data_IF_391234423899
#
_entry.id   IF_391234423899
#
_cell.length_a   1.000
_cell.length_b   1.000
_cell.length_c   1.000
_cell.angle_alpha   90.00
_cell.angle_beta   90.00
_cell.angle_gamma   90.00
#
_symmetry.space_group_name_H-M   'P 1'
#
loop_
_entity.id
_entity.type
_entity.pdbx_description
1 polymer ?
#
# COMPACT_ATOMS: atom_id res chain seq x y z
N UNK A 1 38.41 51.41 7.91
CA UNK A 1 38.12 51.07 6.51
C UNK A 1 38.89 49.76 5.66
N UNK A 2 39.94 49.27 5.82
CA UNK A 2 40.49 48.46 5.24
C UNK A 2 39.63 46.86 5.98
N UNK A 3 39.40 47.05 7.09
CA UNK A 3 39.22 45.83 8.19
C UNK A 3 37.85 45.21 7.48
N UNK A 4 36.80 46.27 6.80
CA UNK A 4 35.10 46.24 6.49
C UNK A 4 35.29 45.37 5.05
N UNK A 5 36.17 45.92 4.05
CA UNK A 5 36.78 45.64 2.76
C UNK A 5 36.96 44.39 2.75
N UNK A 6 37.86 44.08 4.07
CA UNK A 6 38.32 42.49 3.69
C UNK A 6 37.19 41.56 4.57
N UNK A 7 36.38 41.93 5.72
CA UNK A 7 35.24 41.04 5.86
C UNK A 7 34.08 41.03 4.53
N UNK A 8 34.16 42.19 3.64
CA UNK A 8 33.07 42.39 2.75
C UNK A 8 33.65 41.51 1.87
N UNK A 9 34.46 41.35 1.34
CA UNK A 9 35.55 40.10 0.05
C UNK A 9 35.42 38.77 0.55
N UNK A 10 35.83 38.56 1.73
CA UNK A 10 35.41 37.05 2.53
C UNK A 10 33.74 36.59 2.67
N UNK A 11 33.16 37.89 2.93
CA UNK A 11 31.35 37.63 2.39
C UNK A 11 31.25 37.31 1.25
N UNK A 12 31.44 37.67 -0.09
CA UNK A 12 31.43 37.79 -1.32
C UNK A 12 32.07 36.33 -1.72
N UNK A 13 32.91 36.15 -1.47
CA UNK A 13 34.06 34.95 -1.49
C UNK A 13 32.82 33.14 -0.73
N UNK A 14 32.41 33.44 0.36
CA UNK A 14 31.59 32.46 0.52
C UNK A 14 30.19 32.55 -0.06
N UNK A 15 29.57 33.65 0.01
CA UNK A 15 28.16 33.56 -0.58
C UNK A 15 28.20 33.04 -1.98
N UNK A 16 29.75 34.05 -3.05
CA UNK A 16 29.71 33.12 -3.91
C UNK A 16 30.31 31.66 -4.56
N UNK A 17 30.44 31.21 -3.26
CA UNK A 17 30.91 29.35 -3.33
C UNK A 17 30.41 28.22 -3.81
N UNK A 18 30.84 28.10 -4.76
CA UNK A 18 29.92 26.61 -5.48
C UNK A 18 28.58 26.23 -4.19
N UNK A 19 29.38 25.75 -3.40
CA UNK A 19 28.66 25.10 -2.41
C UNK A 19 27.56 26.32 -1.90
N UNK A 20 27.53 27.22 -1.65
CA UNK A 20 26.78 28.31 -1.49
C UNK A 20 25.57 28.38 -2.51
N UNK A 21 25.77 28.29 -4.02
CA UNK A 21 24.94 28.39 -4.79
C UNK A 21 24.18 27.10 -5.02
N UNK A 22 25.04 26.13 -5.00
CA UNK A 22 24.09 24.58 -4.81
C UNK A 22 22.96 24.91 -3.69
N UNK A 23 23.04 25.22 -2.68
CA UNK A 23 22.56 24.69 -1.87
C UNK A 23 21.09 26.03 -1.59
N UNK A 24 21.00 27.52 -2.28
CA UNK A 24 20.27 28.11 -2.53
C UNK A 24 19.13 27.91 -3.95
N UNK A 25 20.04 27.36 -4.82
CA UNK A 25 19.39 26.16 -5.82
C UNK A 25 18.85 25.18 -5.45
N UNK A 26 18.96 24.34 -5.08
CA UNK A 26 18.43 22.99 -4.32
C UNK A 26 17.45 23.81 -3.12
N UNK A 27 17.41 24.37 -2.27
CA UNK A 27 16.12 25.21 -1.63
C UNK A 27 15.21 25.77 -2.23
N UNK A 28 15.87 26.24 -3.26
CA UNK A 28 14.50 27.12 -4.16
C UNK A 28 13.71 25.73 -5.12
N UNK A 29 14.59 25.07 -5.50
CA UNK A 29 13.58 23.48 -6.68
C UNK A 29 12.78 23.07 -5.16
N UNK A 30 13.18 22.59 -4.11
CA UNK A 30 12.47 21.86 -3.05
C UNK A 30 11.41 22.30 -2.94
N UNK A 31 11.78 24.09 -2.33
CA UNK A 31 10.12 24.84 -2.37
C UNK A 31 9.43 25.11 -3.29
N UNK A 32 10.12 24.98 -4.68
CA UNK A 32 8.64 24.85 -6.20
C UNK A 32 8.13 23.96 -5.66
N UNK A 33 9.05 22.58 -5.66
CA UNK A 33 8.18 20.97 -5.76
C UNK A 33 6.80 21.25 -4.83
N UNK A 34 7.55 21.82 -3.24
CA UNK A 34 6.46 21.78 -2.88
C UNK A 34 5.39 22.87 -3.09
N UNK A 35 5.03 23.71 -3.28
CA UNK A 35 4.40 24.78 -3.82
C UNK A 35 3.30 24.52 -4.95
N UNK A 36 4.10 23.69 -6.02
CA UNK A 36 3.35 23.15 -6.44
C UNK A 36 2.55 21.91 -6.01
N UNK A 37 2.64 21.25 -5.81
CA UNK A 37 1.79 19.95 -5.19
C UNK A 37 0.89 20.27 -4.01
N UNK A 38 1.66 21.47 -3.01
CA UNK A 38 0.50 21.90 -2.36
C UNK A 38 -0.58 22.45 -3.21
N UNK A 39 -0.52 23.56 -3.54
CA UNK A 39 -1.49 24.03 -4.50
C UNK A 39 -2.00 23.46 -5.26
N UNK A 40 -1.81 22.11 -5.95
CA UNK A 40 -2.77 21.80 -7.08
C UNK A 40 -3.20 20.18 -6.29
N UNK A 41 -2.34 18.95 -6.09
CA UNK A 41 -2.50 17.94 -5.65
C UNK A 41 -3.18 17.98 -4.46
N UNK A 42 -2.67 18.91 -3.43
CA UNK A 42 -2.76 18.69 -1.98
C UNK A 42 -3.77 19.73 -1.53
N UNK A 43 -4.21 19.98 -2.54
CA UNK A 43 -5.36 22.31 -1.80
C UNK A 43 -6.40 21.42 -1.03
N UNK A 44 -6.65 22.29 0.14
CA UNK A 44 -7.52 22.05 1.43
C UNK A 44 -6.61 21.95 2.08
N UNK A 45 -7.11 22.29 3.32
CA UNK A 45 -6.95 22.03 5.06
C UNK A 45 -6.73 20.28 5.87
N UNK A 46 -7.40 19.90 4.89
CA UNK A 46 -7.90 18.40 5.40
C UNK A 46 -6.57 17.75 4.67
N UNK A 47 -5.76 18.31 4.20
CA UNK A 47 -4.45 17.39 3.30
C UNK A 47 -3.54 18.10 3.72
N UNK A 48 -3.55 18.75 4.80
CA UNK A 48 -2.09 19.63 5.55
C UNK A 48 -1.01 18.37 6.23
N UNK A 49 -1.85 17.30 6.63
CA UNK A 49 -1.31 16.13 6.73
C UNK A 49 -0.56 15.54 5.18
N UNK A 50 -1.00 15.26 4.42
CA UNK A 50 -0.54 14.94 3.43
C UNK A 50 1.23 16.07 2.67
N UNK A 51 0.70 17.14 2.96
CA UNK A 51 1.62 18.20 2.52
C UNK A 51 3.08 17.96 3.40
N UNK A 52 2.77 17.81 4.76
CA UNK A 52 3.94 17.66 5.37
C UNK A 52 5.07 16.43 4.71
N UNK A 53 4.64 15.58 4.34
CA UNK A 53 5.48 14.40 3.29
C UNK A 53 5.45 15.16 2.01
N UNK A 54 5.59 15.88 1.24
CA UNK A 54 5.61 16.12 -0.11
C UNK A 54 7.24 16.51 0.18
N UNK A 55 8.22 17.50 0.94
CA UNK A 55 9.25 17.67 0.66
C UNK A 55 10.31 16.26 1.61
N UNK A 56 9.82 15.66 2.16
CA UNK A 56 10.72 14.94 2.73
C UNK A 56 10.00 13.82 1.77
N UNK A 57 9.34 13.63 1.07
CA UNK A 57 9.41 12.31 -0.06
C UNK A 57 10.27 12.42 -1.30
N UNK A 58 9.98 13.62 -1.53
CA UNK A 58 10.81 13.78 -2.79
C UNK A 58 11.92 13.84 -2.63
N UNK A 59 12.90 14.39 -1.62
CA UNK A 59 14.41 15.05 -0.99
C UNK A 59 14.92 12.82 -0.88
N UNK A 60 14.46 12.06 -0.09
CA UNK A 60 13.95 11.23 0.33
C UNK A 60 14.93 10.24 -1.48
N UNK A 61 13.58 10.51 -2.08
CA UNK A 61 13.79 9.52 -3.58
C UNK A 61 15.19 10.10 -4.28
N UNK A 62 15.35 11.47 -4.45
CA UNK A 62 16.58 11.92 -5.16
C UNK A 62 17.57 11.71 -4.61
N UNK A 63 17.76 11.67 -3.04
CA UNK A 63 19.07 11.11 -2.35
C UNK A 63 19.41 9.77 -2.77
N UNK A 64 18.60 8.97 -2.52
CA UNK A 64 18.39 7.30 -2.31
C UNK A 64 18.71 7.20 -3.73
N UNK A 65 18.40 7.75 -5.12
CA UNK A 65 19.14 7.46 -6.46
C UNK A 65 20.03 7.76 -6.56
N UNK A 66 20.67 9.07 -6.17
CA UNK A 66 21.80 9.41 -6.70
C UNK A 66 23.15 9.07 -5.54
N UNK A 67 22.93 8.81 -4.55
CA UNK A 67 23.29 7.55 -3.57
C UNK A 67 23.61 6.13 -4.04
N UNK A 68 22.92 5.44 -5.36
CA UNK A 68 22.79 4.40 -5.67
C UNK A 68 24.58 4.12 -6.43
N UNK A 69 25.20 4.66 -7.14
CA UNK A 69 26.40 4.76 -7.71
C UNK A 69 27.25 4.68 -6.81
N UNK A 70 26.98 5.75 -5.71
CA UNK A 70 28.13 5.20 -4.20
C UNK A 70 28.74 3.90 -3.71
N UNK A 71 26.97 3.60 -3.23
CA UNK A 71 27.16 2.14 -3.15
C UNK A 71 27.45 1.13 -3.58
N UNK A 72 27.51 0.68 -4.58
CA UNK A 72 27.69 0.26 -5.97
C UNK A 72 29.20 0.43 -5.79
N UNK A 73 29.70 1.48 -5.79
CA UNK A 73 31.55 2.10 -6.05
C UNK A 73 32.22 1.15 -4.79
N UNK A 74 31.75 1.24 -3.72
CA UNK A 74 31.92 0.51 -2.03
C UNK A 74 31.82 -0.39 -2.14
N UNK A 75 30.86 -1.44 -2.79
CA UNK A 75 31.06 -2.61 -2.73
C UNK A 75 31.65 -3.42 -3.98
N UNK A 76 32.13 -2.95 -4.62
CA UNK A 76 33.09 -3.18 -6.06
C UNK A 76 34.22 -3.07 -5.63
N UNK A 77 34.45 -1.84 -5.28
CA UNK A 77 35.84 -1.64 -4.53
C UNK A 77 36.38 -2.17 -3.05
N UNK A 78 35.19 -3.71 -3.02
CA UNK A 78 35.78 -4.83 -1.51
C UNK A 78 35.65 -3.60 -0.38
N UNK A 79 34.90 -2.71 0.11
CA UNK A 79 34.85 -1.67 0.72
C UNK A 79 35.99 -0.94 1.18
N UNK A 80 37.12 -1.09 -0.25
CA UNK A 80 38.28 -0.03 0.36
C UNK A 80 38.06 1.42 -0.06
N UNK A 81 37.89 2.10 1.12
CA UNK A 81 37.85 3.72 0.98
C UNK A 81 39.08 4.52 0.28
N UNK A 82 39.95 3.81 0.10
CA UNK A 82 40.80 4.75 -0.60
C UNK A 82 40.48 4.30 -1.87
N UNK A 83 39.73 3.59 -2.61
CA UNK A 83 39.44 3.00 -3.82
C UNK A 83 38.45 3.60 -4.56
N UNK A 84 37.43 3.97 -3.67
CA UNK A 84 36.15 4.44 -3.30
C UNK A 84 36.28 5.86 -4.36
N UNK A 85 35.54 6.18 -5.52
CA UNK A 85 35.89 7.38 -6.43
C UNK A 85 35.12 8.58 -5.92
N UNK A 86 35.30 9.99 -5.35
CA UNK A 86 35.41 10.49 -4.04
C UNK A 86 34.05 11.77 -5.34
N UNK A 87 34.09 11.44 -6.20
CA UNK A 87 33.02 12.62 -7.17
C UNK A 87 32.77 13.74 -6.16
N UNK A 88 33.87 14.53 -5.81
CA UNK A 88 33.29 15.54 -4.44
C UNK A 88 32.70 16.46 -5.17
N UNK A 89 32.97 17.64 -6.12
CA UNK A 89 32.44 18.53 -6.73
C UNK A 89 31.53 18.48 -7.95
N UNK A 90 31.17 17.35 -8.34
CA UNK A 90 30.44 16.81 -9.10
C UNK A 90 28.81 16.17 -8.96
N UNK A 91 29.14 15.47 -7.66
CA UNK A 91 27.78 14.79 -7.24
C UNK A 91 27.67 14.98 -5.39
N UNK A 92 28.82 14.58 -4.88
CA UNK A 92 28.89 13.88 -3.70
C UNK A 92 28.75 15.65 -2.94
N UNK A 93 29.88 16.60 -3.18
CA UNK A 93 29.19 17.69 -2.54
C UNK A 93 28.12 18.66 -2.99
N UNK A 94 27.12 18.50 -4.07
CA UNK A 94 26.46 19.01 -4.34
C UNK A 94 25.36 18.15 -3.81
N UNK A 95 25.42 17.14 -3.68
CA UNK A 95 24.10 15.96 -2.99
C UNK A 95 23.99 16.19 -1.82
N UNK A 96 25.36 16.65 -0.83
CA UNK A 96 25.06 16.88 0.02
C UNK A 96 24.84 17.80 0.99
N UNK A 97 24.78 18.94 -0.02
CA UNK A 97 24.33 20.84 -0.24
C UNK A 97 22.81 20.14 -0.55
N UNK A 98 22.00 19.52 -1.11
CA UNK A 98 20.58 19.24 -1.67
C UNK A 98 20.15 18.23 -0.61
N UNK A 99 20.61 17.63 0.16
CA UNK A 99 20.08 17.31 1.37
C UNK A 99 20.65 18.17 2.90
N UNK A 100 21.52 19.22 2.91
CA UNK A 100 20.88 20.16 3.92
C UNK A 100 20.24 21.03 3.38
N UNK A 101 19.32 21.37 2.23
CA UNK A 101 18.46 21.97 1.62
C UNK A 101 17.76 21.64 2.15
N UNK A 102 16.96 20.71 1.73
CA UNK A 102 15.88 20.01 2.35
C UNK A 102 15.54 19.78 3.88
N UNK A 103 16.53 19.24 4.93
CA UNK A 103 16.69 19.77 6.07
C UNK A 103 15.97 20.92 6.76
N UNK A 104 16.89 22.29 5.82
CA UNK A 104 16.30 23.34 6.12
C UNK A 104 14.79 23.80 5.93
N UNK A 105 15.04 23.03 4.44
CA UNK A 105 13.41 23.23 3.98
C UNK A 105 12.22 22.46 4.70
N UNK A 106 12.59 21.70 5.02
CA UNK A 106 11.48 20.81 5.87
C UNK A 106 11.49 21.70 7.52
N UNK A 107 12.18 21.76 7.97
CA UNK A 107 12.17 22.69 9.10
C UNK A 107 11.39 24.08 9.17
N UNK A 108 11.32 25.27 8.23
CA UNK A 108 11.46 25.99 8.04
C UNK A 108 9.83 26.06 7.33
N UNK A 109 9.04 24.97 6.68
CA UNK A 109 8.24 24.94 5.80
C UNK A 109 7.24 24.48 7.15
N UNK A 110 7.85 23.09 7.54
CA UNK A 110 6.96 22.85 9.20
C UNK A 110 6.79 23.87 10.17
N UNK A 111 7.61 24.54 10.24
CA UNK A 111 7.29 25.54 11.47
C UNK A 111 6.41 26.66 11.00
N UNK A 112 5.83 26.91 9.79
CA UNK A 112 5.13 27.74 9.18
C UNK A 112 3.71 27.11 8.81
N UNK A 113 3.63 25.95 8.13
CA UNK A 113 2.78 25.39 7.19
C UNK A 113 1.82 24.46 7.99
N UNK A 114 3.07 23.42 8.54
CA UNK A 114 2.01 21.98 9.44
C UNK A 114 3.25 21.48 10.71
N UNK A 115 3.11 22.34 11.51
CA UNK A 115 3.72 22.58 12.73
C UNK A 115 3.30 21.48 13.82
N UNK A 116 2.30 20.33 13.45
CA UNK A 116 1.88 20.15 14.29
C UNK A 116 1.87 18.55 13.45
N UNK A 117 2.22 18.47 12.49
CA UNK A 117 2.62 16.96 12.22
C UNK A 117 4.00 16.89 11.85
N UNK A 118 4.84 17.78 12.59
CA UNK A 118 5.98 17.23 12.59
C UNK A 118 6.51 17.12 14.01
N UNK A 119 6.76 15.43 14.00
CA UNK A 119 7.23 14.97 15.11
C UNK A 119 8.55 15.54 15.98
N UNK A 120 8.71 15.77 17.20
CA UNK A 120 9.89 16.07 17.66
C UNK A 120 11.16 14.92 17.81
N UNK A 121 10.85 13.97 17.75
CA UNK A 121 12.24 12.99 18.05
C UNK A 121 12.76 13.30 16.20
N UNK A 122 11.68 12.57 15.45
CA UNK A 122 12.40 12.27 14.20
C UNK A 122 11.71 13.07 12.60
N UNK A 123 11.52 14.45 13.50
CA UNK A 123 11.14 15.42 12.71
C UNK A 123 12.86 16.86 13.18
N UNK A 124 12.09 17.31 14.34
CA UNK A 124 13.06 18.82 14.94
C UNK A 124 14.22 18.20 15.22
N UNK A 125 14.69 17.48 16.27
CA UNK A 125 15.95 16.73 16.77
C UNK A 125 16.75 16.37 15.83
N UNK A 126 16.18 15.19 15.16
CA UNK A 126 16.68 14.99 14.00
C UNK A 126 17.34 15.65 12.46
N UNK A 127 16.14 16.29 12.19
CA UNK A 127 16.83 17.34 11.13
C UNK A 127 17.70 18.39 11.20
N UNK A 128 17.58 18.79 12.84
CA UNK A 128 18.60 19.90 13.29
C UNK A 128 19.84 19.27 13.48
N UNK A 129 19.82 18.32 14.19
CA UNK A 129 21.19 16.88 14.51
C UNK A 129 22.17 17.36 12.70
N UNK A 130 21.61 16.41 12.02
CA UNK A 130 21.53 15.86 10.81
C UNK A 130 22.04 17.36 10.01
N UNK A 131 21.77 18.44 10.40
CA UNK A 131 21.68 19.49 9.32
C UNK A 131 23.33 20.21 10.00
N UNK A 132 23.35 20.23 11.15
CA UNK A 132 25.24 20.35 11.70
C UNK A 132 25.69 19.64 10.99
N UNK A 133 25.25 17.89 11.42
CA UNK A 133 26.35 17.26 10.92
C UNK A 133 26.92 17.22 9.49
N UNK A 134 25.67 17.59 8.38
CA UNK A 134 25.86 17.59 7.00
C UNK A 134 26.99 18.81 7.04
N UNK A 135 26.82 19.84 7.58
CA UNK A 135 27.63 20.68 7.26
C UNK A 135 29.13 20.22 7.63
N UNK A 136 29.11 19.65 8.69
CA UNK A 136 30.31 19.34 9.47
C UNK A 136 31.30 18.39 8.11
N UNK A 137 30.48 17.53 7.93
CA UNK A 137 31.05 16.15 7.08
C UNK A 137 31.61 17.01 5.37
N UNK A 138 30.52 18.19 5.45
CA UNK A 138 31.30 18.70 3.97
C UNK A 138 32.39 19.55 4.15
N UNK A 139 32.72 20.28 5.62
CA UNK A 139 34.26 21.10 5.77
C UNK A 139 35.31 19.72 6.38
N UNK A 140 35.14 18.67 6.41
CA UNK A 140 35.95 17.21 6.79
C UNK A 140 36.07 17.34 4.65
N UNK A 141 35.74 17.10 4.65
CA UNK A 141 36.08 16.13 2.41
C UNK A 141 35.12 15.07 3.20
N UNK A 142 34.08 14.35 3.56
CA UNK A 142 33.67 13.41 3.86
C UNK A 142 32.35 12.94 3.10
N UNK A 143 32.20 13.88 2.14
CA UNK A 143 31.08 14.19 1.21
C UNK A 143 30.39 12.73 0.88
N UNK A 144 31.36 12.28 0.33
CA UNK A 144 31.11 11.17 -0.25
C UNK A 144 30.81 9.48 0.54
N UNK A 145 31.40 9.42 1.75
CA UNK A 145 30.68 8.60 2.22
C UNK A 145 29.18 9.04 2.86
N UNK A 146 29.06 10.11 2.89
CA UNK A 146 27.85 11.02 3.29
C UNK A 146 26.69 10.46 2.57
N UNK A 147 27.17 10.99 1.36
CA UNK A 147 26.32 10.64 -0.43
C UNK A 147 26.10 8.72 -0.44
N UNK A 148 27.04 8.20 0.43
CA UNK A 148 26.92 6.41 0.74
C UNK A 148 26.03 5.95 1.55
N UNK A 149 25.59 6.69 2.21
CA UNK A 149 25.09 6.82 3.58
C UNK A 149 23.52 7.00 3.44
N UNK A 150 23.50 8.33 2.12
CA UNK A 150 21.98 8.54 1.80
C UNK A 150 21.14 7.70 1.21
N UNK A 151 21.69 6.29 0.86
CA UNK A 151 20.63 5.07 0.58
C UNK A 151 19.93 4.66 1.34
N UNK A 152 20.25 4.82 2.49
CA UNK A 152 19.43 4.60 3.77
C UNK A 152 17.80 5.35 3.95
N UNK A 153 17.70 6.68 2.72
CA UNK A 153 16.63 7.26 2.71
C UNK A 153 15.80 6.42 2.43
N UNK A 154 15.92 5.66 1.35
CA UNK A 154 15.20 4.47 0.80
C UNK A 154 13.55 4.13 1.86
N UNK A 155 14.10 3.46 3.10
CA UNK A 155 12.47 3.23 3.82
C UNK A 155 11.98 4.57 3.19
N UNK A 156 12.55 5.42 4.17
CA UNK A 156 11.34 7.34 4.02
C UNK A 156 10.75 7.46 2.52
N UNK A 157 11.45 7.40 1.49
CA UNK A 157 10.62 7.27 0.25
C UNK A 157 9.53 6.37 -0.22
N UNK A 158 9.43 5.15 0.10
CA UNK A 158 8.46 4.47 0.37
C UNK A 158 7.53 4.90 1.26
N UNK A 159 7.79 4.99 2.43
CA UNK A 159 6.75 5.39 3.38
C UNK A 159 6.01 6.63 3.06
N UNK A 160 6.90 8.19 2.85
CA UNK A 160 6.29 8.79 2.22
C UNK A 160 5.73 8.55 0.74
N UNK A 161 5.93 7.88 -0.14
CA UNK A 161 4.63 7.69 -0.97
C UNK A 161 3.43 7.19 -0.84
N UNK A 162 3.51 5.94 0.16
CA UNK A 162 2.12 5.20 0.58
C UNK A 162 1.37 6.15 1.64
N UNK A 163 2.19 7.57 1.97
CA UNK A 163 1.37 8.34 3.00
C UNK A 163 0.88 9.13 1.53
N UNK A 164 1.66 9.97 1.18
CA UNK A 164 1.08 10.68 -0.42
C UNK A 164 -0.23 10.13 -1.17
N UNK A 165 0.03 8.83 -1.56
CA UNK A 165 -0.82 7.77 -2.43
C UNK A 165 -1.02 6.65 -1.89
N UNK A 166 -2.20 6.78 -0.89
CA UNK A 166 -2.93 4.98 -0.38
C UNK A 166 -2.81 3.94 -1.00
N UNK A 167 -2.77 3.40 -2.11
CA UNK A 167 -2.68 2.85 -3.49
C UNK A 167 -1.10 2.06 -3.03
N UNK A 168 -0.44 3.09 -2.59
CA UNK A 168 0.93 2.18 -2.65
C UNK A 168 1.38 1.99 -1.91
N UNK A 169 1.16 2.23 -0.64
CA UNK A 169 0.82 1.93 1.09
C UNK A 169 1.60 0.54 1.16
N UNK A 170 2.08 -0.14 1.38
CA UNK A 170 3.10 -1.48 1.65
C UNK A 170 3.86 -1.57 2.64
N UNK A 171 3.13 -2.31 3.87
CA UNK A 171 3.70 -2.29 4.95
C UNK A 171 5.38 -3.47 4.74
N UNK A 172 5.12 -4.16 4.12
CA UNK A 172 6.12 -4.82 3.36
C UNK A 172 7.00 -4.33 2.68
N UNK A 173 6.81 -3.62 1.85
CA UNK A 173 8.21 -2.79 1.26
C UNK A 173 8.37 -1.82 1.94
N UNK A 174 8.17 -1.16 2.72
CA UNK A 174 8.38 -0.05 4.07
C UNK A 174 9.65 -0.87 4.76
N UNK A 175 9.07 -2.00 5.57
CA UNK A 175 9.60 -2.79 6.56
C UNK A 175 11.05 -3.77 5.96
N UNK A 176 10.79 -4.17 4.85
CA UNK A 176 11.70 -4.76 3.72
C UNK A 176 13.10 -4.09 3.83
N UNK A 177 12.64 -2.56 2.88
CA UNK A 177 13.55 -1.78 2.49
C UNK A 177 13.73 -0.99 3.94
N UNK A 178 13.37 -1.04 4.65
CA UNK A 178 13.93 -0.37 6.31
C UNK A 178 14.88 -1.09 6.77
N UNK A 179 14.90 -2.50 7.16
CA UNK A 179 15.74 -3.65 7.70
C UNK A 179 16.78 -3.30 6.30
N UNK A 180 16.75 -3.88 5.41
CA UNK A 180 17.85 -4.05 4.19
C UNK A 180 18.75 -2.90 3.99
N UNK A 181 17.74 -1.42 4.31
CA UNK A 181 19.47 -0.19 3.89
C UNK A 181 19.20 0.18 5.90
N UNK A 182 18.68 0.46 5.99
CA UNK A 182 18.87 1.18 7.58
C UNK A 182 19.43 0.44 8.83
N UNK A 183 19.56 -0.91 8.20
CA UNK A 183 19.86 -2.19 9.29
C UNK A 183 21.18 -2.98 8.82
N UNK A 184 20.68 -3.80 7.55
CA UNK A 184 21.85 -4.36 7.07
C UNK A 184 22.77 -3.77 6.21
N UNK A 185 22.73 -3.22 5.69
CA UNK A 185 23.13 -2.08 4.68
C UNK A 185 24.36 -1.14 5.76
N UNK A 186 23.66 -0.35 6.49
CA UNK A 186 23.88 0.45 7.91
C UNK A 186 25.34 -0.47 8.78
N UNK A 187 24.94 -1.36 9.19
CA UNK A 187 26.18 -2.28 9.52
C UNK A 187 27.34 -2.72 8.46
N UNK A 188 27.20 -3.19 7.07
CA UNK A 188 28.42 -3.10 6.33
C UNK A 188 29.05 -1.76 6.07
N UNK A 189 28.07 -0.44 6.01
CA UNK A 189 29.15 0.89 6.13
C UNK A 189 29.39 1.50 7.19
N UNK A 190 29.51 0.92 8.39
CA UNK A 190 29.99 1.14 9.64
C UNK A 190 31.23 0.01 9.75
N UNK A 191 31.05 -1.23 9.28
CA UNK A 191 32.24 -2.21 9.20
C UNK A 191 32.97 -1.19 8.09
N UNK A 192 32.92 -1.32 7.34
CA UNK A 192 33.75 -0.50 6.01
C UNK A 192 34.42 0.75 6.88
N UNK A 193 34.07 1.60 7.64
CA UNK A 193 34.42 2.62 8.61
C UNK A 193 35.59 2.52 9.65
N UNK A 194 35.08 1.27 10.33
CA UNK A 194 36.36 0.39 10.99
C UNK A 194 37.36 -0.36 10.83
N UNK A 195 37.34 -0.88 9.65
CA UNK A 195 38.48 -1.37 8.89
C UNK A 195 39.90 -0.14 8.44
N UNK A 196 40.85 -0.37 8.24
CA UNK A 196 42.07 0.38 8.50
C UNK A 196 41.76 1.12 6.74
N UNK A 197 41.54 1.04 5.60
CA UNK A 197 41.61 1.51 4.89
C UNK A 197 39.83 2.76 4.80
N UNK A 198 38.84 2.64 5.80
CA UNK A 198 37.58 3.54 6.29
C UNK A 198 38.56 4.71 6.92
N UNK A 199 39.74 4.76 7.70
CA UNK A 199 40.21 5.89 7.90
C UNK A 199 40.40 6.80 7.22
N UNK A 200 40.74 6.53 6.26
CA UNK A 200 40.71 7.55 5.05
C UNK A 200 40.17 7.90 3.72
N UNK A 201 39.03 7.46 4.15
CA UNK A 201 37.64 8.05 3.85
C UNK A 201 38.03 9.56 2.67
N UNK A 202 38.71 10.85 3.68
CA UNK A 202 39.25 12.27 2.59
C UNK A 202 40.49 12.14 1.89
N UNK A 203 40.83 10.56 1.70
CA UNK A 203 41.75 10.62 1.02
C UNK A 203 43.32 10.94 1.78
N UNK A 204 43.30 12.09 2.26
CA UNK A 204 44.59 12.62 2.42
C UNK A 204 45.05 12.63 4.44
N UNK A 205 43.90 12.47 5.13
CA UNK A 205 44.15 12.55 6.69
C UNK A 205 43.53 10.74 7.25
N UNK A 206 43.90 10.23 8.16
CA UNK A 206 43.15 9.23 8.42
C UNK A 206 41.92 9.99 9.89
N UNK A 207 41.16 9.73 9.86
CA UNK A 207 39.82 10.19 10.70
C UNK A 207 38.95 8.83 11.25
N UNK A 208 38.50 8.98 12.61
CA UNK A 208 37.82 8.56 12.91
C UNK A 208 36.04 8.71 12.85
N UNK A 209 36.29 9.99 12.52
CA UNK A 209 34.64 10.71 12.40
C UNK A 209 33.54 10.27 11.70
N UNK A 210 34.27 9.59 10.69
CA UNK A 210 32.87 9.24 10.29
C UNK A 210 32.22 8.00 10.65
N UNK A 211 33.07 6.91 11.35
CA UNK A 211 32.90 5.80 12.11
C UNK A 211 31.94 6.08 13.63
N UNK A 212 32.90 6.87 13.97
CA UNK A 212 31.59 7.24 15.38
C UNK A 212 30.34 8.11 15.07
N UNK A 213 30.37 8.67 14.35
CA UNK A 213 29.16 9.44 13.69
C UNK A 213 27.90 8.10 13.15
N UNK A 214 28.73 7.34 12.32
CA UNK A 214 27.87 6.05 12.04
C UNK A 214 27.25 5.11 13.09
N UNK A 215 28.60 4.61 14.03
CA UNK A 215 28.10 4.27 15.24
C UNK A 215 26.93 5.16 16.06
N UNK A 216 26.99 6.53 16.13
CA UNK A 216 26.19 7.06 17.03
C UNK A 216 24.60 7.23 16.38
N UNK A 217 24.44 6.66 14.94
CA UNK A 217 23.06 6.70 14.41
C UNK A 217 22.74 5.20 14.26
N UNK A 218 23.41 4.45 14.76
CA UNK A 218 22.53 2.66 15.01
C UNK A 218 21.59 2.55 16.25
N UNK A 219 22.26 2.98 17.62
CA UNK A 219 20.71 3.22 18.35
C UNK A 219 19.44 3.36 17.57
N UNK A 220 19.69 4.06 17.02
CA UNK A 220 18.19 4.89 16.60
C UNK A 220 17.43 3.88 15.76
N UNK A 221 18.28 3.72 14.66
CA UNK A 221 17.73 2.72 13.71
C UNK A 221 17.72 1.10 14.30
N UNK A 222 17.83 0.61 15.38
CA UNK A 222 17.74 -0.41 15.90
C UNK A 222 16.40 -0.29 16.53
N UNK A 223 16.33 0.88 17.46
CA UNK A 223 14.80 1.10 17.76
C UNK A 223 13.75 1.16 16.95
N UNK A 224 13.93 1.93 15.90
CA UNK A 224 12.89 2.11 14.60
C UNK A 224 12.88 0.49 13.93
N UNK A 225 13.70 0.00 13.81
CA UNK A 225 13.70 -1.45 13.21
C UNK A 225 12.59 -2.33 14.26
N UNK A 226 13.04 -2.21 15.14
CA UNK A 226 12.39 -3.12 16.62
C UNK A 226 10.82 -2.14 16.43
N UNK A 227 10.67 -1.11 16.18
CA UNK A 227 9.54 -0.17 16.13
C UNK A 227 8.54 -0.77 14.63
N UNK A 228 8.96 -0.71 13.69
CA UNK A 228 8.43 -1.26 12.54
C UNK A 228 8.56 -2.60 12.52
N UNK A 229 9.35 -4.11 12.83
CA UNK A 229 8.38 -5.32 12.94
C UNK A 229 7.48 -5.58 14.04
N UNK A 230 7.78 -4.91 14.99
CA UNK A 230 6.39 -5.22 16.00
C UNK A 230 5.40 -4.42 15.65
N UNK A 231 5.29 -3.54 14.49
CA UNK A 231 4.30 -3.16 14.06
C UNK A 231 3.32 -3.61 12.71
N UNK A 232 4.65 -4.36 11.89
CA UNK A 232 4.23 -5.44 11.09
C UNK A 232 3.12 -6.49 11.53
N UNK A 233 4.01 -7.23 12.51
CA UNK A 233 3.38 -8.26 13.15
C UNK A 233 1.98 -7.51 13.60
N UNK A 234 1.67 -6.61 14.24
CA UNK A 234 0.42 -5.98 14.68
C UNK A 234 -0.53 -6.51 13.83
N UNK A 235 0.06 -5.54 12.65
CA UNK A 235 -1.25 -4.80 11.75
C UNK A 235 -1.30 -6.11 10.87
N UNK A 236 -0.26 -7.34 11.03
CA UNK A 236 -1.18 -8.84 10.26
C UNK A 236 -1.73 -9.59 10.94
N UNK A 237 -1.80 -9.42 12.28
CA UNK A 237 -2.38 -10.15 13.04
C UNK A 237 -4.09 -9.61 13.11
N UNK A 238 -4.07 -8.07 13.24
CA UNK A 238 -5.23 -7.50 12.56
C UNK A 238 -6.19 -7.74 11.22
N UNK A 239 -4.82 -8.16 10.23
CA UNK A 239 -5.77 -8.55 9.18
C UNK A 239 -6.31 -9.68 9.01
N UNK A 240 -5.79 -10.91 9.51
CA UNK A 240 -5.56 -12.32 9.75
C UNK A 240 -7.04 -12.18 11.08
N UNK A 241 -7.24 -11.85 11.50
CA UNK A 241 -8.16 -11.86 12.24
C UNK A 241 -9.59 -11.23 11.87
N UNK A 242 -9.34 -10.27 11.44
CA UNK A 242 -10.49 -9.67 10.48
C UNK A 242 -10.84 -10.33 8.90
N UNK A 243 -9.78 -11.05 8.26
CA UNK A 243 -10.00 -12.23 7.19
C UNK A 243 -10.85 -13.51 7.77
N UNK A 244 -10.29 -13.69 9.46
CA UNK A 244 -11.09 -14.68 9.94
C UNK A 244 -12.44 -15.11 10.12
N UNK A 245 -12.74 -13.36 10.97
CA UNK A 245 -13.72 -12.64 11.05
C UNK A 245 -14.65 -12.93 9.70
N UNK A 246 -14.70 -12.18 8.50
CA UNK A 246 -15.27 -12.25 7.65
C UNK A 246 -15.06 -13.55 6.83
N UNK A 247 -14.63 -14.47 6.89
CA UNK A 247 -14.66 -16.16 6.52
C UNK A 247 -15.84 -16.47 7.36
N UNK A 248 -16.34 -16.61 8.67
CA UNK A 248 -16.87 -17.09 9.96
C UNK A 248 -18.46 -16.41 9.78
N UNK A 249 -18.33 -15.33 9.25
CA UNK A 249 -19.79 -14.50 8.70
C UNK A 249 -19.58 -14.99 7.68
N UNK A 250 -19.07 -15.16 6.51
CA UNK A 250 -19.23 -15.35 5.37
C UNK A 250 -20.35 -16.94 5.23
N UNK A 251 -19.49 -17.79 6.34
CA UNK A 251 -20.16 -19.43 6.46
C UNK A 251 -21.47 -19.77 7.56
N UNK A 252 -21.22 -18.49 8.02
CA UNK A 252 -22.83 -17.94 8.99
C UNK A 252 -24.03 -17.45 7.81
N UNK A 253 -23.55 -16.64 6.86
CA UNK A 253 -24.90 -16.45 6.33
C UNK A 253 -24.85 -17.81 5.22
N UNK A 254 -24.36 -18.30 4.56
CA UNK A 254 -24.32 -19.67 3.90
C UNK A 254 -25.17 -20.45 5.00
N UNK A 255 -24.86 -20.98 5.76
CA UNK A 255 -26.11 -21.56 7.25
C UNK A 255 -27.28 -21.20 6.92
N UNK A 256 -26.82 -19.90 7.37
CA UNK A 256 -28.61 -19.13 7.52
C UNK A 256 -29.56 -19.52 5.91
N UNK A 257 -29.09 -19.31 5.30
CA UNK A 257 -29.55 -18.81 3.71
C UNK A 257 -30.00 -20.59 3.29
N UNK A 258 -29.06 -21.73 3.88
CA UNK A 258 -28.86 -22.69 3.43
C UNK A 258 -30.59 -23.27 4.28
N UNK A 259 -30.67 -22.83 5.56
CA UNK A 259 -32.16 -22.62 6.40
C UNK A 259 -33.21 -22.74 5.96
N UNK A 260 -33.12 -21.00 5.37
CA UNK A 260 -34.07 -20.69 4.93
C UNK A 260 -34.89 -20.87 3.32
N UNK A 261 -33.52 -21.73 2.86
CA UNK A 261 -34.33 -22.17 1.55
C UNK A 261 -35.05 -23.81 1.57
N UNK A 262 -34.26 -24.43 2.82
CA UNK A 262 -34.78 -25.76 3.26
C UNK A 262 -36.37 -25.54 3.90
N UNK A 263 -36.62 -24.79 4.77
CA UNK A 263 -37.65 -24.37 5.23
C UNK A 263 -39.10 -23.85 4.16
N UNK A 264 -38.21 -23.14 2.98
CA UNK A 264 -38.85 -23.02 1.62
C UNK A 264 -39.82 -24.34 0.92
N UNK A 265 -38.67 -24.84 1.03
CA UNK A 265 -38.55 -26.17 0.26
C UNK A 265 -39.62 -26.88 0.95
N UNK A 266 -39.75 -27.52 2.17
CA UNK A 266 -40.45 -28.09 2.84
C UNK A 266 -42.38 -27.14 2.80
N UNK A 267 -42.20 -26.25 3.28
CA UNK A 267 -43.74 -25.89 2.54
C UNK A 267 -44.21 -25.43 1.55
N UNK A 268 -43.49 -25.52 0.53
CA UNK A 268 -43.78 -25.79 -1.00
C UNK A 268 -44.38 -27.48 -1.04
N UNK A 269 -43.73 -28.19 -0.36
CA UNK A 269 -43.58 -29.97 -0.42
C UNK A 269 -45.09 -29.97 0.21
N UNK A 270 -45.37 -29.30 1.69
CA UNK A 270 -46.72 -29.64 1.91
C UNK A 270 -47.59 -28.60 1.91
N UNK A 271 -47.23 -27.41 0.41
CA UNK A 271 -48.66 -26.82 -0.42
C UNK A 271 -48.93 -27.77 -1.03
N UNK A 272 -48.26 -28.92 -1.52
CA UNK A 272 -48.39 -29.44 -3.11
C UNK A 272 -49.25 -31.31 -2.72
N UNK A 273 -48.28 -31.67 -1.21
CA UNK A 273 -49.43 -32.53 -0.77
C UNK A 273 -50.66 -32.32 -0.08
N UNK A 274 -51.24 -30.97 -0.15
CA UNK A 274 -52.21 -30.37 0.20
C UNK A 274 -53.77 -30.31 -0.89
N UNK A 275 -52.59 -30.10 -1.86
CA UNK A 275 -53.15 -29.78 -3.06
C UNK A 275 -54.10 -30.85 -3.91
N UNK A 276 -53.30 -32.30 -4.01
CA UNK A 276 -53.36 -33.41 -4.38
C UNK A 276 -54.73 -34.24 -3.38
N UNK A 277 -54.60 -33.34 -1.75
CA UNK A 277 -55.38 -34.09 -1.02
C UNK A 277 -56.81 -33.47 -1.43
N UNK A 278 -56.94 -32.41 -1.32
CA UNK A 278 -58.45 -31.47 -1.43
C UNK A 278 -58.75 -30.49 -2.24
N UNK A 279 -59.12 -30.68 -3.12
CA UNK A 279 -59.16 -29.72 -4.52
C UNK A 279 -60.22 -28.53 -4.33
N UNK A 280 -61.07 -28.71 -3.37
CA UNK A 280 -62.08 -27.69 -3.25
C UNK A 280 -62.22 -26.45 -2.27
N UNK A 281 -60.24 -26.54 -2.01
CA UNK A 281 -60.39 -25.44 -1.10
C UNK A 281 -58.67 -24.06 -1.46
N UNK A 282 -59.31 -23.38 -2.42
CA UNK A 282 -58.06 -22.67 -3.22
C UNK A 282 -58.09 -21.63 -2.77
N UNK A 283 -58.34 -20.83 -1.34
CA UNK A 283 -58.33 -19.63 -1.07
C UNK A 283 -56.80 -19.95 -0.14
N UNK A 284 -56.37 -21.33 0.21
CA UNK A 284 -55.47 -21.44 1.56
C UNK A 284 -54.15 -21.48 1.24
N UNK A 285 -53.62 -22.23 -0.49
CA UNK A 285 -52.45 -22.32 -0.89
C UNK A 285 -51.73 -21.16 -1.69
N UNK A 286 -52.24 -19.98 -1.64
CA UNK A 286 -51.75 -18.59 -1.81
C UNK A 286 -50.87 -18.55 -0.92
N UNK A 287 -51.06 -18.53 0.82
CA UNK A 287 -50.75 -17.92 1.85
C UNK A 287 -49.02 -18.49 1.80
N UNK A 288 -49.51 -20.00 1.69
CA UNK A 288 -48.15 -21.12 1.81
C UNK A 288 -47.40 -20.69 0.81
N UNK A 289 -47.80 -20.44 -0.60
CA UNK A 289 -46.54 -20.46 -1.76
C UNK A 289 -45.97 -18.97 -1.32
N UNK A 290 -46.99 -17.72 -1.02
CA UNK A 290 -46.40 -16.38 -0.79
C UNK A 290 -45.02 -16.43 0.47
N UNK A 291 -45.60 -17.30 1.29
CA UNK A 291 -44.35 -17.46 2.22
C UNK A 291 -42.87 -18.08 2.12
N UNK A 292 -43.29 -19.19 1.16
CA UNK A 292 -41.75 -19.96 0.42
C UNK A 292 -41.37 -18.85 -0.30
N UNK A 293 -41.78 -18.29 -1.10
CA UNK A 293 -41.18 -17.07 -1.86
C UNK A 293 -40.61 -15.73 -1.42
N UNK A 294 -40.94 -15.45 -0.28
CA UNK A 294 -40.18 -14.56 0.96
C UNK A 294 -39.21 -15.40 1.49
N UNK A 295 -39.31 -16.48 1.98
CA UNK A 295 -38.05 -17.15 2.24
C UNK A 295 -36.97 -17.24 1.33
N UNK A 296 -36.76 -17.63 0.40
CA UNK A 296 -36.23 -17.97 -1.17
C UNK A 296 -35.45 -16.26 -1.27
N UNK A 297 -36.49 -15.16 -0.84
CA UNK A 297 -36.12 -13.65 -1.33
C UNK A 297 -34.85 -13.65 0.06
N UNK A 298 -35.01 -13.70 1.13
CA UNK A 298 -34.78 -13.48 2.34
C UNK A 298 -33.25 -14.54 2.27
N UNK A 299 -33.26 -15.26 1.91
CA UNK A 299 -32.02 -16.19 1.80
C UNK A 299 -31.16 -15.95 1.00
N UNK A 300 -31.82 -15.51 -0.85
CA UNK A 300 -31.09 -14.22 -1.62
C UNK A 300 -30.33 -13.35 -0.57
N UNK A 301 -30.96 -12.28 0.22
CA UNK A 301 -30.94 -11.07 0.17
C UNK A 301 -29.61 -11.34 1.51
N UNK A 302 -29.42 -12.44 1.91
CA UNK A 302 -28.56 -12.76 3.32
C UNK A 302 -26.83 -12.97 2.39
N UNK A 303 -27.24 -13.64 1.29
CA UNK A 303 -25.69 -13.90 0.45
C UNK A 303 -25.49 -12.57 -0.26
N UNK A 304 -26.38 -11.63 -0.45
CA UNK A 304 -26.04 -10.94 -1.18
C UNK A 304 -25.35 -9.92 -0.26
N UNK A 305 -25.79 -10.05 1.35
CA UNK A 305 -25.13 -9.11 1.99
C UNK A 305 -23.83 -9.50 2.18
N UNK A 306 -23.98 -10.55 2.65
CA UNK A 306 -22.51 -11.08 3.23
C UNK A 306 -21.32 -11.54 2.32
N UNK A 307 -21.74 -12.00 0.93
CA UNK A 307 -20.43 -12.19 -0.24
C UNK A 307 -20.60 -11.61 -1.38
N UNK A 308 -21.17 -10.37 -1.27
CA UNK A 308 -21.86 -9.75 -2.31
C UNK A 308 -20.88 -10.11 -4.38
N UNK A 309 -19.78 -9.66 -4.33
CA UNK A 309 -18.97 -10.05 -5.96
C UNK A 309 -18.98 -11.67 -5.73
N UNK A 310 -18.59 -12.31 -5.10
CA UNK A 310 -18.64 -14.06 -5.78
C UNK A 310 -19.74 -14.41 -5.22
N UNK A 311 -20.55 -13.83 -4.62
CA UNK A 311 -22.26 -14.72 -4.65
C UNK A 311 -22.54 -13.86 -6.33
N UNK A 312 -22.75 -12.73 -6.57
CA UNK A 312 -22.99 -11.98 -7.63
C UNK A 312 -22.48 -12.71 -9.12
N UNK A 313 -21.14 -13.28 -9.05
CA UNK A 313 -20.80 -14.03 -10.10
C UNK A 313 -21.50 -15.24 -9.99
N UNK A 314 -20.98 -16.05 -9.27
CA UNK A 314 -21.38 -17.80 -9.03
C UNK A 314 -22.89 -17.49 -9.60
N UNK A 315 -23.66 -16.66 -8.66
CA UNK A 315 -25.30 -16.50 -9.37
C UNK A 315 -25.51 -15.97 -10.71
N UNK A 316 -24.64 -15.11 -11.70
CA UNK A 316 -24.30 -14.93 -13.06
C UNK A 316 -24.11 -16.23 -14.01
N UNK A 317 -22.91 -16.47 -13.30
CA UNK A 317 -22.51 -17.93 -13.79
C UNK A 317 -23.48 -19.50 -14.26
N UNK A 318 -24.18 -19.53 -12.93
CA UNK A 318 -25.13 -20.53 -13.19
C UNK A 318 -26.54 -20.17 -13.75
N UNK A 319 -26.80 -18.61 -14.03
CA UNK A 319 -27.55 -18.53 -15.38
C UNK A 319 -27.31 -18.54 -16.41
N UNK A 320 -26.29 -18.21 -16.76
CA UNK A 320 -25.48 -18.07 -18.17
C UNK A 320 -25.52 -19.61 -18.11
N UNK A 321 -24.98 -21.16 -17.27
CA UNK A 321 -25.22 -22.05 -17.71
C UNK A 321 -26.02 -22.91 -18.11
N UNK A 322 -27.26 -22.10 -16.98
CA UNK A 322 -28.61 -22.79 -16.97
C UNK A 322 -29.44 -22.36 -18.65
N UNK A 323 -28.88 -21.22 -19.17
CA UNK A 323 -29.11 -20.93 -20.40
C UNK A 323 -28.73 -21.75 -21.45
N UNK A 324 -27.03 -22.23 -21.41
CA UNK A 324 -26.19 -22.78 -22.65
C UNK A 324 -26.74 -24.56 -22.33
N UNK A 325 -27.83 -24.76 -21.06
CA UNK A 325 -28.56 -26.11 -21.31
C UNK A 325 -30.03 -26.32 -21.69
N UNK A 326 -29.82 -24.54 -22.45
CA UNK A 326 -31.31 -24.90 -22.96
C UNK A 326 -32.46 -24.35 -22.26
N UNK A 327 -32.50 -24.41 -21.20
CA UNK A 327 -33.49 -24.73 -19.92
C UNK A 327 -33.72 -22.19 -19.46
N UNK A 328 -34.54 -22.18 -20.03
CA UNK A 328 -35.10 -20.97 -19.58
C UNK A 328 -34.83 -20.81 -17.88
N UNK A 329 -33.70 -19.69 -17.96
CA UNK A 329 -33.96 -19.48 -16.12
C UNK A 329 -35.04 -19.31 -15.40
N UNK A 330 -36.21 -18.60 -16.17
CA UNK A 330 -37.06 -18.33 -15.62
C UNK A 330 -38.38 -19.09 -15.02
N UNK A 331 -37.96 -20.19 -16.05
CA UNK A 331 -39.13 -21.75 -15.51
C UNK A 331 -38.55 -22.24 -14.80
N UNK A 332 -37.37 -21.93 -13.76
CA UNK A 332 -36.74 -22.55 -13.11
C UNK A 332 -37.40 -22.23 -11.58
N UNK A 333 -37.30 -23.22 -10.44
CA UNK A 333 -37.74 -23.01 -9.50
C UNK A 333 -36.52 -21.85 -8.88
N UNK A 334 -37.03 -20.54 -7.92
CA UNK A 334 -35.96 -19.63 -7.79
C UNK A 334 -35.43 -20.14 -6.47
N UNK A 335 -36.03 -21.10 -5.83
CA UNK A 335 -35.29 -22.03 -4.70
C UNK A 335 -33.69 -22.90 -5.31
N UNK A 336 -34.51 -23.15 -6.18
CA UNK A 336 -33.77 -24.46 -6.90
C UNK A 336 -32.35 -23.61 -7.31
N UNK A 337 -32.68 -22.39 -7.99
CA UNK A 337 -31.70 -21.66 -9.12
C UNK A 337 -30.64 -20.77 -7.69
N UNK A 338 -31.02 -20.29 -5.96
CA UNK A 338 -30.38 -20.15 -5.48
C UNK A 338 -29.54 -21.04 -5.21
N UNK A 339 -29.66 -22.22 -4.71
CA UNK A 339 -28.91 -23.59 -3.99
C UNK A 339 -27.75 -23.97 -5.12
N UNK A 340 -28.07 -23.80 -6.72
CA UNK A 340 -27.11 -24.18 -7.43
C UNK A 340 -26.08 -23.28 -7.77
N UNK A 341 -26.75 -21.80 -7.43
CA UNK A 341 -25.96 -20.84 -7.32
C UNK A 341 -24.57 -20.97 -6.01
N UNK A 342 -25.73 -21.33 -4.46
CA UNK A 342 -25.15 -21.65 -3.80
C UNK A 342 -24.06 -22.55 -3.68
N UNK A 343 -23.98 -23.88 -4.38
CA UNK A 343 -23.42 -24.88 -4.44
C UNK A 343 -21.79 -24.80 -5.72
N UNK A 344 -22.14 -23.91 -6.58
CA UNK A 344 -21.34 -22.98 -7.42
C UNK A 344 -19.90 -22.00 -6.56
N UNK A 345 -20.57 -21.21 -6.03
CA UNK A 345 -20.06 -20.64 -4.82
C UNK A 345 -19.03 -21.36 -3.86
N UNK A 346 -19.82 -21.93 -3.20
CA UNK A 346 -18.88 -23.25 -2.39
C UNK A 346 -18.03 -23.83 -2.98
N UNK A 347 -18.11 -24.71 -4.29
CA UNK A 347 -17.66 -25.31 -5.15
C UNK A 347 -15.39 -23.92 -5.43
N UNK A 348 -16.66 -23.18 -6.06
CA UNK A 348 -15.20 -22.19 -6.23
C UNK A 348 -14.77 -21.18 -5.23
N UNK A 349 -15.21 -21.03 -4.18
CA UNK A 349 -14.83 -20.68 -3.41
C UNK A 349 -13.42 -21.15 -2.59
N UNK A 350 -12.69 -22.42 -2.90
CA UNK A 350 -11.37 -23.06 -2.11
C UNK A 350 -10.23 -22.85 -3.34
N UNK A 351 -10.91 -22.35 -4.67
CA UNK A 351 -9.93 -22.16 -5.92
C UNK A 351 -9.30 -20.80 -5.79
N UNK A 352 -9.83 -19.82 -5.74
CA UNK A 352 -9.82 -18.41 -6.16
C UNK A 352 -9.14 -17.93 -4.65
N UNK A 353 -7.83 -17.62 -4.44
CA UNK A 353 -7.40 -17.07 -3.32
C UNK A 353 -7.67 -15.40 -3.41
N UNK A 354 -7.60 -14.65 -1.99
CA UNK A 354 -7.15 -13.62 -1.35
C UNK A 354 -8.15 -12.72 -2.68
N UNK A 355 -9.59 -12.24 -2.21
CA UNK A 355 -9.62 -10.40 -1.92
C UNK A 355 -8.48 -10.28 -1.46
N UNK A 356 -7.67 -9.12 -1.71
CA UNK A 356 -6.91 -8.36 -0.55
C UNK A 356 -7.37 -7.54 0.20
N UNK A 357 -7.72 -7.47 1.40
CA UNK A 357 -8.79 -6.61 1.97
C UNK A 357 -8.25 -4.89 1.53
N UNK A 358 -9.24 -4.16 0.64
CA UNK A 358 -8.95 -2.80 0.57
C UNK A 358 -8.31 -2.18 2.41
N UNK A 359 -7.12 -1.72 2.47
CA UNK A 359 -7.11 -0.81 3.76
C UNK A 359 -7.40 -0.24 3.84
N UNK A 360 -8.43 -0.41 5.00
CA UNK A 360 -9.44 1.05 5.58
C UNK A 360 -8.46 2.49 5.72
N UNK A 361 -9.02 3.52 5.24
CA UNK A 361 -8.44 4.83 5.37
C UNK A 361 -7.94 5.49 6.80
N UNK A 362 -8.75 4.83 8.04
CA UNK A 362 -8.66 5.33 9.26
C UNK A 362 -7.03 4.16 9.87
N UNK A 363 -6.63 3.19 9.21
CA UNK A 363 -5.29 3.08 9.76
C UNK A 363 -4.17 4.51 9.75
N UNK A 364 -4.59 5.42 9.78
CA UNK A 364 -3.66 6.95 9.30
C UNK A 364 -2.66 7.00 10.88
N UNK A 365 -3.52 7.13 12.04
CA UNK A 365 -3.23 7.36 13.15
C UNK A 365 -1.58 6.31 13.67
N UNK A 366 -1.49 5.06 12.70
CA UNK A 366 -0.91 4.10 13.54
C UNK A 366 0.67 4.47 12.39
N UNK A 367 0.47 5.23 11.60
CA UNK A 367 1.85 5.79 10.85
C UNK A 367 2.71 6.56 11.71
N UNK A 368 1.66 7.65 12.35
CA UNK A 368 2.64 8.68 13.06
C UNK A 368 3.55 7.88 14.30
N UNK A 369 2.84 6.64 14.91
CA UNK A 369 3.32 5.67 15.89
C UNK A 369 4.84 5.28 15.16
N UNK A 370 4.86 5.23 14.03
CA UNK A 370 6.20 3.85 13.30
C UNK A 370 7.31 5.27 13.92
N UNK A 371 7.44 6.30 13.82
CA UNK A 371 8.59 7.27 13.92
C UNK A 371 8.65 8.38 14.74
N UNK A 372 7.38 8.16 15.98
CA UNK A 372 7.43 9.21 17.07
C UNK A 372 8.36 8.07 18.29
N UNK A 373 9.31 8.32 18.84
CA UNK A 373 9.24 8.21 20.24
C UNK A 373 8.71 7.87 21.25
N UNK A 374 8.00 8.69 20.92
CA UNK A 374 6.64 9.11 22.47
C UNK A 374 5.37 8.60 22.39
N UNK A 375 5.16 7.71 21.19
CA UNK A 375 3.75 7.40 21.21
C UNK A 375 2.99 6.35 21.78
N UNK A 376 4.35 5.80 22.92
CA UNK A 376 3.69 4.01 23.56
C UNK A 376 2.08 4.07 23.76
N UNK A 377 1.48 5.07 24.06
CA UNK A 377 0.28 5.30 25.09
C UNK A 377 -1.18 5.59 24.73
N UNK A 378 -1.16 5.95 23.20
CA UNK A 378 -2.47 6.04 22.64
C UNK A 378 -3.41 4.62 22.29
N UNK A 379 -4.66 4.17 22.86
CA UNK A 379 -5.07 3.46 22.75
C UNK A 379 -6.47 4.03 22.44
N UNK A 380 -7.24 3.10 21.22
CA UNK A 380 -8.39 3.34 20.48
C UNK A 380 -9.66 4.04 21.21
N UNK A 381 -10.04 4.66 20.35
CA UNK A 381 -11.56 5.17 20.22
C UNK A 381 -12.22 5.05 18.89
N UNK A 382 -13.01 3.47 18.77
CA UNK A 382 -13.33 4.08 17.50
C UNK A 382 -15.51 4.30 17.37
N UNK A 383 -15.48 5.30 16.57
CA UNK A 383 -17.10 5.63 16.87
C UNK A 383 -17.37 5.60 15.19
N UNK A 384 -18.67 4.37 15.75
CA UNK A 384 -19.50 4.01 14.27
C UNK A 384 -21.31 5.29 14.25
N UNK A 385 -21.17 5.37 13.26
CA UNK A 385 -22.81 5.41 13.24
C UNK A 385 -23.16 6.17 11.87
N UNK A 386 -23.66 5.52 10.62
CA UNK A 386 -24.02 6.60 9.48
C UNK A 386 -25.20 5.27 8.84
N UNK A 387 -26.32 6.92 8.16
CA UNK A 387 -27.51 6.29 7.47
C UNK A 387 -27.84 5.56 6.33
N UNK A 388 -28.46 4.60 5.94
CA UNK A 388 -28.16 3.97 4.62
C UNK A 388 -29.58 4.60 3.52
N UNK A 389 -29.27 4.49 2.60
CA UNK A 389 -29.89 4.68 1.21
C UNK A 389 -30.85 3.69 0.17
N UNK A 390 -31.83 3.29 -0.51
CA UNK A 390 -32.53 2.54 -1.15
C UNK A 390 -32.75 2.50 -2.88
N UNK A 391 -32.34 0.46 -3.23
CA UNK A 391 -31.68 0.76 -4.54
C UNK A 391 -33.01 -0.22 -4.83
N UNK A 392 -33.71 -0.55 -6.14
CA UNK A 392 -34.63 -1.25 -6.30
C UNK A 392 -33.74 -2.40 -7.36
N UNK A 393 -34.38 -3.93 -7.27
CA UNK A 393 -33.88 -5.06 -7.95
C UNK A 393 -35.28 -5.16 -8.84
N UNK A 394 -35.83 -4.52 -9.49
CA UNK A 394 -36.93 -4.72 -10.14
C UNK A 394 -38.13 -4.95 -9.73
N UNK A 395 -39.13 -5.20 -10.98
CA UNK A 395 -40.93 -5.01 -10.64
C UNK A 395 -41.05 -5.07 -8.74
N UNK A 396 -41.07 -4.36 -8.14
CA UNK A 396 -42.04 -3.80 -7.05
C UNK A 396 -40.86 -3.94 -5.33
N UNK A 397 -39.72 -4.61 -5.84
CA UNK A 397 -38.91 -4.38 -4.68
C UNK A 397 -37.62 -3.33 -4.16
N UNK A 398 -38.06 -3.04 -3.45
CA UNK A 398 -36.71 -1.88 -2.81
C UNK A 398 -36.12 -2.48 -1.76
N UNK A 399 -34.21 -2.49 -1.85
CA UNK A 399 -33.90 -3.01 -0.94
C UNK A 399 -33.02 -1.56 -0.33
N UNK A 400 -32.86 -1.81 1.49
CA UNK A 400 -32.37 -0.13 1.89
C UNK A 400 -31.02 -0.84 1.94
N UNK A 401 -29.97 0.24 1.31
CA UNK A 401 -28.53 -0.32 1.41
C UNK A 401 -27.67 0.87 2.17
N UNK A 402 -26.46 0.58 3.06
CA UNK A 402 -25.44 1.42 3.85
C UNK A 402 -25.04 2.42 3.16
N UNK A 403 -24.68 3.19 3.47
CA UNK A 403 -24.07 4.46 2.78
C UNK A 403 -22.11 4.05 2.51
N UNK A 404 -21.78 3.03 2.89
CA UNK A 404 -20.07 2.57 2.66
C UNK A 404 -20.44 1.49 1.52
N UNK A 405 -21.25 1.41 0.54
CA UNK A 405 -21.00 0.82 -0.28
C UNK A 405 -21.79 1.90 -2.07
N UNK A 406 -20.95 2.62 -1.76
CA UNK A 406 -21.40 3.98 -2.86
C UNK A 406 -20.12 2.78 -4.29
N UNK A 407 -21.02 2.54 -5.15
CA UNK A 407 -20.11 2.61 -6.38
C UNK A 407 -18.82 3.59 -6.82
N UNK A 408 -17.57 3.40 -6.51
CA UNK A 408 -16.64 3.69 -7.15
C UNK A 408 -16.73 4.29 -8.76
N UNK A 409 -17.45 4.56 -9.12
CA UNK A 409 -18.14 5.46 -10.35
C UNK A 409 -18.12 6.85 -10.60
N UNK A 410 -16.67 7.25 -10.56
CA UNK A 410 -16.20 8.18 -11.31
C UNK A 410 -14.97 8.12 -12.35
N UNK A 411 -14.83 7.37 -13.21
CA UNK A 411 -13.50 7.50 -14.21
C UNK A 411 -12.39 6.08 -14.49
N UNK A 412 -12.67 4.97 -14.38
CA UNK A 412 -11.99 4.22 -15.04
C UNK A 412 -12.59 3.51 -15.90
N UNK A 413 -11.97 3.82 -17.18
CA UNK A 413 -12.25 3.12 -18.71
C UNK A 413 -11.31 1.91 -18.52
N UNK A 414 -11.95 0.54 -18.69
CA UNK A 414 -11.22 -0.35 -18.55
C UNK A 414 -11.26 -0.99 -20.52
N UNK A 415 -10.52 -0.56 -20.84
CA UNK A 415 -10.20 -1.11 -22.16
C UNK A 415 -9.71 -2.76 -21.77
N UNK A 416 -10.88 -3.37 -22.54
CA UNK A 416 -11.14 -5.05 -22.43
C UNK A 416 -10.44 -4.92 -23.76
N UNK A 417 -9.11 -5.34 -23.74
CA UNK A 417 -8.46 -5.61 -24.92
C UNK A 417 -8.94 -7.44 -25.07
N UNK A 418 -9.71 -8.05 -26.32
CA UNK A 418 -10.12 -8.83 -26.64
C UNK A 418 -8.88 -9.23 -27.23
N UNK A 419 -7.81 -10.66 -26.97
CA UNK A 419 -7.19 -10.95 -27.77
C UNK A 419 -7.32 -12.07 -28.85
N UNK A 420 -7.48 -11.69 -29.95
CA UNK A 420 -7.80 -12.49 -31.16
C UNK A 420 -7.38 -13.63 -31.01
N UNK A 421 -8.22 -14.88 -30.75
CA UNK A 421 -7.74 -16.39 -31.05
C UNK A 421 -7.87 -16.50 -31.86
N UNK A 422 -7.05 -16.46 -32.51
CA UNK A 422 -6.96 -17.67 -34.42
C UNK A 422 -7.79 -18.92 -33.94
N UNK A 423 -8.69 -19.06 -34.62
CA UNK A 423 -9.59 -20.51 -34.36
C UNK A 423 -9.36 -21.23 -35.69
N UNK A 424 -7.99 -21.84 -35.49
CA UNK A 424 -7.95 -22.99 -36.68
C UNK A 424 -9.16 -23.97 -36.34
N UNK A 425 -10.38 -24.12 -36.99
CA UNK A 425 -11.61 -24.72 -37.24
C UNK A 425 -11.39 -25.96 -37.58
N UNK A 426 -9.79 -26.75 -38.28
CA UNK A 426 -9.95 -27.83 -38.52
C UNK A 426 -9.28 -29.13 -37.51
N UNK A 427 -9.87 -29.84 -36.72
CA UNK A 427 -9.56 -30.86 -36.06
C UNK A 427 -10.93 -31.62 -35.29
N UNK A 428 -10.48 -32.92 -34.99
CA UNK A 428 -11.53 -33.76 -34.43
C UNK A 428 -11.57 -33.39 -32.63
N UNK A 429 -12.46 -33.79 -31.96
CA UNK A 429 -12.88 -33.38 -31.00
C UNK A 429 -11.64 -33.87 -29.80
N UNK A 430 -11.05 -34.73 -30.52
CA UNK A 430 -9.95 -35.34 -29.31
C UNK A 430 -8.65 -34.48 -29.18
N UNK A 431 -8.33 -34.53 -30.92
CA UNK A 431 -7.34 -32.67 -31.15
C UNK A 431 -7.30 -31.76 -30.32
N UNK A 432 -8.80 -31.33 -30.50
CA UNK A 432 -9.11 -30.01 -29.92
C UNK A 432 -8.40 -29.95 -28.15
N UNK A 433 -9.38 -31.02 -27.55
CA UNK A 433 -8.94 -31.43 -25.93
C UNK A 433 -7.29 -31.49 -25.96
N UNK A 434 -6.71 -32.29 -26.72
CA UNK A 434 -4.89 -32.12 -26.22
C UNK A 434 -4.38 -31.33 -26.47
N UNK A 435 -4.50 -30.18 -27.62
CA UNK A 435 -4.52 -29.16 -27.95
C UNK A 435 -4.21 -27.98 -26.82
N UNK A 436 -5.81 -27.77 -26.04
CA UNK A 436 -6.16 -27.27 -24.97
C UNK A 436 -5.58 -27.91 -23.64
N UNK A 437 -5.42 -28.93 -23.20
CA UNK A 437 -4.29 -29.51 -22.91
C UNK A 437 -2.71 -29.03 -22.89
N UNK A 438 -2.43 -29.40 -23.82
CA UNK A 438 -0.41 -28.80 -24.32
C UNK A 438 -0.67 -27.54 -24.19
N UNK A 439 -1.33 -26.21 -24.26
CA UNK A 439 -1.36 -24.75 -24.25
C UNK A 439 -1.81 -24.95 -22.49
N UNK A 440 -2.29 -25.43 -22.06
CA UNK A 440 -2.16 -25.19 -20.41
C UNK A 440 -0.86 -25.92 -19.92
N UNK A 441 -0.64 -26.97 -20.40
CA UNK A 441 0.54 -27.23 -19.63
C UNK A 441 1.52 -26.18 -20.22
N UNK A 442 1.71 -25.65 -21.29
CA UNK A 442 3.07 -24.71 -21.82
C UNK A 442 3.19 -23.59 -20.96
N UNK A 443 1.88 -23.05 -20.57
CA UNK A 443 1.71 -22.12 -19.55
C UNK A 443 1.91 -22.27 -18.18
N UNK A 444 1.45 -23.12 -17.78
CA UNK A 444 2.34 -23.95 -16.40
C UNK A 444 3.72 -24.08 -16.59
N UNK A 445 4.25 -24.21 -17.53
CA UNK A 445 6.06 -24.56 -17.55
C UNK A 445 6.15 -23.56 -17.50
N UNK A 446 5.80 -21.75 -17.77
CA UNK A 446 6.26 -20.50 -17.90
C UNK A 446 6.21 -20.03 -16.96
N UNK A 447 5.56 -20.60 -15.95
CA UNK A 447 5.00 -19.59 -14.60
C UNK A 447 5.86 -20.31 -13.10
N UNK A 448 6.71 -20.89 -13.56
CA UNK A 448 7.48 -21.72 -12.49
C UNK A 448 9.33 -21.08 -12.98
N UNK A 449 9.08 -19.75 -12.87
CA UNK A 449 9.96 -19.00 -12.02
C UNK A 449 10.63 -19.01 -11.13
N UNK A 450 11.68 -20.22 -10.60
CA UNK A 450 12.52 -20.00 -9.71
C UNK A 450 12.99 -18.68 -9.31
N UNK A 451 12.76 -18.50 -7.87
CA UNK A 451 13.74 -17.95 -6.94
C UNK A 451 14.55 -18.69 -5.95
#
# INVERSE_FOLDING_TARGET
MIERDAVLEKAKQVLFSTEALDFFSFLLVIQLVYQIFARTIYAGPELAHKRSWIITTFAAFCASTTATPFVFDLIWCGLDWTKVTPHRELIANPLSMFFLAYLISDLVTGFFCYRKHVNLSSGWVHHTLYSVFTVFWLGQGWSHAFATALLMEMPTWVMGLGVLHPRFRSYWAFTLTFLATRIVFHFVFVYSLFIPTGRYVNQTSASWGPFVFGVLALPMHLIWAYKSVRGLRRRMRKLKAEAKAREEARLAAIDTATRLLDSADELEEHALAKKSAQPSRVLRSSDTTARARKLVTDAAYVLWRNAPEAWRQAYREEVDFTKQQGIDPKSMRRSTLVRRALARHLLQGNKRGHNVPLVAEDDHDDLDDWMSITSLNTIDQDGAGGSGHRVSIGRGININVPREFDPIIKGQKYVVSEFPVDREASGTVRQRIVGDMRRRFEVARRDMVVF
#
